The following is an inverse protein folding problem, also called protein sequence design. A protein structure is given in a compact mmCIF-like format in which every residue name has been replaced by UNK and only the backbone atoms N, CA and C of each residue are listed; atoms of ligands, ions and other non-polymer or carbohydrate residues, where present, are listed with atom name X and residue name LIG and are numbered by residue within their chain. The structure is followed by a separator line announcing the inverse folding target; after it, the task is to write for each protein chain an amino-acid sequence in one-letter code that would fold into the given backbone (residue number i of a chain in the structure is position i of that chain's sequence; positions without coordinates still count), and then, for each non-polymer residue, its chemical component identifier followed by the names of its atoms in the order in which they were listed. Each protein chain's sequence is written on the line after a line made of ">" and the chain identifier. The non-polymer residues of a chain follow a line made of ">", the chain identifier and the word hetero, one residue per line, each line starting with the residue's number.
data_IF_508291488102
#
_entry.id   IF_508291488102
#
_cell.length_a   1.000
_cell.length_b   1.000
_cell.length_c   1.000
_cell.angle_alpha   90.00
_cell.angle_beta   90.00
_cell.angle_gamma   90.00
#
_symmetry.space_group_name_H-M   'P 1'
#
loop_
_entity.id
_entity.type
_entity.pdbx_description
1 polymer ?
#
# COMPACT_ATOMS: atom_id res chain seq x y z
N UNK A 1 26.32 -9.07 19.97
CA UNK A 1 24.83 -9.61 19.12
C UNK A 1 23.46 -9.73 19.02
N UNK A 2 23.50 -9.98 20.57
CA UNK A 2 22.06 -9.72 20.90
C UNK A 2 20.88 -8.13 20.92
N UNK A 3 21.60 -7.39 21.22
CA UNK A 3 21.13 -5.61 20.97
C UNK A 3 20.91 -5.35 19.73
N UNK A 4 22.19 -6.09 18.58
CA UNK A 4 21.76 -5.69 17.51
C UNK A 4 20.37 -6.60 16.94
N UNK A 5 20.19 -7.53 16.67
CA UNK A 5 19.39 -8.74 16.85
C UNK A 5 18.07 -7.68 17.37
N UNK A 6 17.62 -7.17 18.07
CA UNK A 6 16.72 -6.33 18.96
C UNK A 6 16.17 -5.55 17.84
N UNK A 7 17.77 -4.82 17.51
CA UNK A 7 17.50 -3.42 16.51
C UNK A 7 16.63 -3.83 15.54
N UNK A 8 17.37 -4.58 14.91
CA UNK A 8 16.69 -5.03 13.25
C UNK A 8 15.32 -5.40 13.62
N UNK A 9 14.88 -6.25 14.37
CA UNK A 9 13.86 -6.49 15.06
C UNK A 9 12.76 -5.40 15.18
N UNK A 10 12.82 -4.50 15.78
CA UNK A 10 12.49 -3.45 15.96
C UNK A 10 12.18 -2.72 15.20
N UNK A 11 13.07 -2.28 14.39
CA UNK A 11 13.22 -1.50 12.99
C UNK A 11 12.14 -1.99 12.29
N UNK A 12 12.31 -3.70 11.60
CA UNK A 12 11.59 -4.24 10.72
C UNK A 12 10.39 -4.28 11.06
N UNK A 13 9.47 -4.15 12.50
CA UNK A 13 8.57 -4.12 13.14
C UNK A 13 7.88 -2.66 12.87
N UNK A 14 8.59 -1.57 13.14
CA UNK A 14 8.05 -0.20 12.76
C UNK A 14 7.82 0.33 11.42
N UNK A 15 8.45 -0.20 10.59
CA UNK A 15 8.74 -0.10 9.05
C UNK A 15 7.35 -1.54 8.87
N UNK A 16 7.35 -2.49 9.61
CA UNK A 16 6.04 -3.20 9.08
C UNK A 16 4.85 -2.53 8.99
N UNK A 17 4.66 -2.10 10.00
CA UNK A 17 3.25 -1.25 10.90
C UNK A 17 3.36 -0.22 9.83
N UNK A 18 4.51 0.87 9.46
CA UNK A 18 4.59 2.02 9.07
C UNK A 18 3.97 1.64 7.59
N UNK A 19 4.62 0.58 7.11
CA UNK A 19 4.16 0.10 5.42
C UNK A 19 2.59 -0.32 5.50
N UNK A 20 2.35 -1.26 5.86
CA UNK A 20 0.93 -1.75 6.15
C UNK A 20 -0.56 -0.85 6.55
N UNK A 21 -0.21 0.37 7.61
CA UNK A 21 -0.56 1.06 8.40
C UNK A 21 -1.00 2.23 7.11
N UNK A 22 -0.59 2.34 6.41
CA UNK A 22 -0.14 3.78 5.53
C UNK A 22 -1.18 3.50 3.94
N UNK A 23 -0.31 1.54 3.80
CA UNK A 23 -1.80 1.25 2.89
C UNK A 23 -3.16 1.19 3.21
N UNK A 24 -3.64 0.68 4.26
CA UNK A 24 -4.46 1.32 5.34
C UNK A 24 -5.26 2.34 5.56
N UNK A 25 -5.00 3.18 6.05
CA UNK A 25 -5.13 4.96 5.88
C UNK A 25 -5.50 5.18 4.49
N UNK A 26 -4.25 4.71 3.23
CA UNK A 26 -4.79 5.12 1.96
C UNK A 26 -6.51 4.30 1.10
N UNK A 27 -6.44 3.54 1.82
CA UNK A 27 -7.59 2.54 1.44
C UNK A 27 -8.75 3.14 2.52
N UNK A 28 -8.52 3.23 3.33
CA UNK A 28 -10.19 3.94 4.17
C UNK A 28 -10.26 5.07 4.09
N UNK A 29 -9.14 6.41 4.21
CA UNK A 29 -9.45 7.51 4.46
C UNK A 29 -9.05 8.85 3.70
N UNK A 30 -8.10 8.17 3.09
CA UNK A 30 -7.73 9.07 1.62
C UNK A 30 -8.23 8.95 0.38
N UNK A 31 -8.39 7.63 0.07
CA UNK A 31 -9.53 7.56 -1.52
C UNK A 31 -10.96 7.76 -1.04
N UNK A 32 -11.62 7.97 -0.45
CA UNK A 32 -12.73 7.77 0.00
C UNK A 32 -12.78 9.61 0.15
N UNK A 33 -12.07 10.32 0.89
CA UNK A 33 -11.95 11.84 0.80
C UNK A 33 -11.50 12.10 -0.66
N UNK A 34 -11.20 11.54 -1.70
CA UNK A 34 -10.55 12.22 -2.54
C UNK A 34 -12.03 11.97 -3.72
N UNK A 35 -12.66 11.03 -3.23
CA UNK A 35 -14.39 11.21 -3.92
C UNK A 35 -14.85 12.36 -3.54
N UNK A 36 -14.66 12.59 -2.40
CA UNK A 36 -15.89 13.93 -2.01
C UNK A 36 -15.21 15.50 -2.59
N UNK A 37 -14.13 15.63 -3.02
CA UNK A 37 -13.14 16.74 -3.63
C UNK A 37 -13.73 16.75 -5.03
N UNK A 38 -14.31 18.37 -5.26
CA UNK A 38 -14.28 18.47 -7.19
C UNK A 38 -13.15 18.16 -7.89
N UNK A 39 -13.11 17.90 -8.96
CA UNK A 39 -12.13 17.53 -9.87
C UNK A 39 -11.05 18.53 -9.78
N UNK A 40 -11.77 19.87 -9.93
CA UNK A 40 -11.08 21.09 -9.82
C UNK A 40 -9.70 20.71 -8.58
N UNK A 41 -9.88 20.57 -7.01
CA UNK A 41 -9.37 20.38 -6.13
C UNK A 41 -9.08 18.82 -5.58
N UNK A 42 -8.80 18.03 -6.72
CA UNK A 42 -8.08 16.60 -6.60
C UNK A 42 -6.53 16.39 -7.10
N UNK A 43 -6.42 17.39 -8.25
CA UNK A 43 -5.21 17.37 -9.33
C UNK A 43 -4.06 18.11 -7.76
N UNK A 44 -4.52 19.45 -7.62
CA UNK A 44 -3.55 19.87 -6.61
C UNK A 44 -3.21 19.12 -5.51
N UNK A 45 -4.21 18.72 -4.68
CA UNK A 45 -4.16 17.53 -3.37
C UNK A 45 -3.53 16.39 -4.15
N UNK A 46 -3.33 15.85 -5.19
CA UNK A 46 -2.79 14.52 -5.02
C UNK A 46 -1.45 14.39 -5.69
N UNK A 47 -1.23 15.80 -6.40
CA UNK A 47 0.07 16.35 -6.32
C UNK A 47 1.24 16.34 -5.40
N UNK A 48 0.24 17.52 -4.49
CA UNK A 48 1.15 17.55 -3.10
C UNK A 48 1.66 16.00 -1.98
N UNK A 49 1.05 15.53 -2.38
CA UNK A 49 0.32 14.09 -1.50
C UNK A 49 1.07 12.59 -1.66
N UNK A 50 1.04 12.77 -3.56
CA UNK A 50 1.01 11.18 -3.99
C UNK A 50 2.83 11.15 -3.88
N UNK A 51 3.30 12.06 -4.72
CA UNK A 51 4.59 11.95 -5.13
C UNK A 51 5.60 11.35 -3.69
N UNK A 52 5.25 12.14 -2.79
CA UNK A 52 6.07 11.97 -1.42
C UNK A 52 5.33 10.60 -0.79
N UNK A 53 4.25 10.19 -0.61
CA UNK A 53 3.68 9.16 -0.07
C UNK A 53 4.07 7.98 -0.52
N UNK A 54 4.23 7.67 -2.18
CA UNK A 54 4.53 6.64 -2.83
C UNK A 54 5.98 6.75 -2.81
N UNK A 55 6.57 7.07 -2.87
CA UNK A 55 8.15 7.31 -2.84
C UNK A 55 8.59 6.29 -1.30
N UNK A 56 7.57 7.23 -0.49
CA UNK A 56 7.27 6.48 1.44
C UNK A 56 7.20 5.48 1.59
N UNK A 57 5.86 5.09 0.85
CA UNK A 57 5.88 3.63 1.17
C UNK A 57 6.67 2.19 0.51
N UNK A 58 7.05 2.92 -0.72
CA UNK A 58 7.86 1.65 -1.67
C UNK A 58 9.48 1.62 -1.08
N UNK A 59 10.05 2.61 -0.18
CA UNK A 59 11.02 2.43 0.24
C UNK A 59 10.59 1.77 1.40
N UNK A 60 9.84 2.18 2.51
CA UNK A 60 9.56 1.82 3.50
C UNK A 60 8.96 0.25 3.22
N UNK A 61 8.70 -0.33 2.89
CA UNK A 61 8.61 -1.83 2.05
C UNK A 61 9.57 -2.68 1.43
N UNK A 62 10.18 -1.98 0.53
CA UNK A 62 11.85 -2.67 0.60
C UNK A 62 12.36 -2.15 1.62
N UNK A 63 12.82 -1.36 2.74
CA UNK A 63 13.37 -1.97 3.62
C UNK A 63 12.66 -3.13 4.74
N UNK A 64 11.67 -3.21 4.80
CA UNK A 64 10.90 -3.93 5.55
C UNK A 64 11.84 -5.32 4.82
N UNK A 65 11.33 -6.02 3.38
CA UNK A 65 11.81 -6.99 2.84
C UNK A 65 13.21 -7.35 3.22
N UNK A 66 14.31 -6.11 3.22
CA UNK A 66 15.61 -6.45 3.42
C UNK A 66 16.03 -6.91 4.83
N UNK A 67 15.43 -6.23 5.58
CA UNK A 67 15.45 -6.56 7.06
C UNK A 67 14.99 -7.97 7.49
N UNK A 68 13.22 -8.28 7.01
CA UNK A 68 12.92 -9.62 7.12
C UNK A 68 14.14 -10.77 6.53
N UNK A 69 14.65 -10.25 5.51
CA UNK A 69 15.93 -11.24 5.07
C UNK A 69 17.30 -11.37 6.41
N UNK A 70 17.75 -10.32 6.41
CA UNK A 70 18.46 -10.54 7.69
C UNK A 70 18.35 -10.75 8.77
N UNK A 71 16.43 -10.82 9.39
CA UNK A 71 16.55 -11.42 10.35
C UNK A 71 16.44 -13.11 10.28
N UNK A 72 15.81 -13.67 8.82
CA UNK A 72 15.40 -15.00 8.60
C UNK A 72 17.07 -15.27 8.56
N UNK A 73 17.62 -15.02 7.69
CA UNK A 73 18.94 -15.41 7.19
C UNK A 73 20.26 -15.32 8.01
N UNK A 74 20.32 -14.26 8.25
CA UNK A 74 21.80 -13.54 9.10
C UNK A 74 21.37 -13.80 10.53
N UNK A 75 20.30 -13.76 11.36
CA UNK A 75 19.83 -13.50 12.38
C UNK A 75 19.33 -15.05 13.01
N UNK A 76 18.69 -15.20 11.93
CA UNK A 76 17.06 -16.49 12.04
C UNK A 76 17.76 -17.63 11.65
N UNK A 77 16.95 -18.80 11.88
CA UNK A 77 17.27 -20.41 12.01
C UNK A 77 17.68 -20.68 10.69
N UNK A 78 17.74 -19.73 9.17
CA UNK A 78 17.82 -20.16 7.96
C UNK A 78 19.22 -20.04 7.50
N UNK A 79 20.14 -21.10 7.80
CA UNK A 79 21.24 -20.97 7.74
C UNK A 79 21.83 -22.06 7.06
N UNK A 80 21.32 -22.79 5.64
CA UNK A 80 21.54 -23.42 4.89
C UNK A 80 20.26 -23.62 4.22
N UNK A 81 20.74 -24.39 3.25
CA UNK A 81 19.44 -25.00 1.67
C UNK A 81 18.35 -25.96 2.63
N UNK A 82 18.66 -26.88 3.42
CA UNK A 82 18.04 -27.75 3.97
C UNK A 82 16.77 -27.13 4.67
N UNK A 83 17.18 -25.86 5.56
CA UNK A 83 16.30 -24.91 6.20
C UNK A 83 15.33 -24.42 5.59
N UNK A 84 15.52 -24.04 4.49
CA UNK A 84 14.52 -23.93 3.44
C UNK A 84 13.20 -24.25 3.29
N UNK A 85 13.39 -26.03 3.62
CA UNK A 85 12.37 -27.27 3.13
C UNK A 85 11.58 -27.50 4.54
N UNK A 86 11.93 -26.75 6.13
CA UNK A 86 11.15 -26.50 7.22
C UNK A 86 9.84 -25.77 6.77
N UNK A 87 9.29 -26.32 7.58
CA UNK A 87 7.95 -25.68 7.39
C UNK A 87 7.96 -23.96 7.95
N UNK A 88 9.38 -23.52 8.98
CA UNK A 88 9.68 -22.13 9.28
C UNK A 88 10.29 -21.73 7.80
N UNK A 89 10.45 -22.16 7.16
CA UNK A 89 11.51 -22.10 6.14
C UNK A 89 10.64 -21.73 5.10
N UNK A 90 9.60 -22.62 4.60
CA UNK A 90 8.52 -22.77 3.37
C UNK A 90 7.80 -21.39 3.94
N UNK A 91 7.19 -21.15 5.15
CA UNK A 91 6.21 -19.89 5.63
C UNK A 91 7.40 -18.84 4.88
N UNK A 92 8.76 -18.47 5.38
CA UNK A 92 9.51 -17.77 5.44
C UNK A 92 9.73 -17.47 3.85
N UNK A 93 9.70 -18.32 3.15
CA UNK A 93 10.05 -17.57 1.36
C UNK A 93 8.65 -16.98 0.99
N UNK A 94 7.55 -17.80 1.60
CA UNK A 94 5.95 -17.81 1.20
C UNK A 94 5.42 -16.37 1.37
N UNK A 95 6.21 -15.50 2.57
CA UNK A 95 6.22 -14.60 3.28
C UNK A 95 6.57 -13.21 2.50
N UNK A 96 8.35 -13.61 2.42
CA UNK A 96 9.20 -12.79 1.02
C UNK A 96 8.20 -12.99 -0.05
N UNK A 97 8.33 -13.97 -0.65
CA UNK A 97 7.75 -13.74 -2.25
C UNK A 97 6.20 -12.72 -2.23
N UNK A 98 5.49 -13.01 -1.24
CA UNK A 98 4.31 -12.55 -1.05
C UNK A 98 4.87 -10.83 -1.03
N UNK A 99 5.23 -10.18 -0.05
CA UNK A 99 5.63 -9.22 0.66
C UNK A 99 6.63 -8.09 -1.01
N UNK A 100 6.96 -9.26 -1.75
CA UNK A 100 7.62 -8.42 -2.97
C UNK A 100 6.78 -8.42 -4.34
N UNK A 101 5.61 -9.54 -4.43
CA UNK A 101 4.50 -9.30 -4.94
C UNK A 101 3.86 -7.94 -4.70
N UNK A 102 3.32 -7.86 -3.16
CA UNK A 102 2.64 -6.56 -2.83
C UNK A 102 3.41 -5.22 -2.86
N UNK A 103 4.48 -5.37 -3.19
CA UNK A 103 5.83 -3.87 -2.76
C UNK A 103 5.63 -4.06 -4.84
N UNK A 104 5.59 -4.79 -5.33
CA UNK A 104 5.23 -4.46 -6.80
C UNK A 104 3.81 -4.47 -7.22
N UNK A 105 2.92 -4.41 -6.42
CA UNK A 105 1.83 -3.97 -6.98
C UNK A 105 1.04 -2.56 -6.54
N UNK A 106 1.69 -2.24 -5.48
CA UNK A 106 2.28 -0.75 -5.27
C UNK A 106 2.48 -0.34 -6.66
N UNK A 107 3.91 0.11 -6.87
CA UNK A 107 4.11 0.74 -7.80
C UNK A 107 3.58 0.83 -9.03
N UNK A 108 3.45 -0.64 -9.70
CA UNK A 108 2.96 -1.27 -11.08
C UNK A 108 1.41 -1.23 -11.22
N UNK A 109 0.42 -1.17 -10.13
CA UNK A 109 -1.02 -1.03 -10.65
C UNK A 109 -1.64 0.10 -9.48
N UNK A 110 -1.07 0.35 -8.61
CA UNK A 110 -2.06 0.94 -7.57
C UNK A 110 -1.14 2.10 -7.60
N UNK A 111 -0.53 2.89 -7.83
CA UNK A 111 0.37 3.83 -7.67
C UNK A 111 -0.20 4.51 -9.66
N UNK A 112 -0.48 4.21 -10.73
CA UNK A 112 -1.30 4.76 -11.66
C UNK A 112 -2.56 4.73 -11.84
N UNK A 113 -3.40 3.81 -11.14
CA UNK A 113 -4.80 3.85 -10.64
C UNK A 113 -5.34 5.69 -9.73
N UNK A 114 -4.45 5.61 -9.15
CA UNK A 114 -4.14 6.73 -8.41
C UNK A 114 -3.92 8.10 -9.00
N UNK A 115 -2.71 8.42 -10.03
CA UNK A 115 -2.13 9.12 -10.69
C UNK A 115 -3.64 9.15 -11.46
N UNK A 116 -4.15 8.49 -12.22
CA UNK A 116 -4.99 8.12 -12.88
C UNK A 116 -6.57 9.34 -12.87
N UNK A 117 -6.30 9.84 -11.21
CA UNK A 117 -7.80 10.19 -10.80
C UNK A 117 -7.61 11.80 -10.86
N UNK A 118 -6.40 12.41 -11.57
CA UNK A 118 -5.94 13.52 -11.73
C UNK A 118 -5.82 13.98 -13.25
N UNK A 119 -7.12 13.93 -14.23
CA UNK A 119 -7.05 14.07 -15.47
C UNK A 119 -6.56 15.33 -15.28
N UNK A 120 -5.71 15.59 -17.01
CA UNK A 120 -4.68 16.76 -17.45
C UNK A 120 -5.47 17.50 -18.24
N UNK A 121 -7.05 17.21 -18.70
CA UNK A 121 -8.15 17.76 -19.47
C UNK A 121 -9.31 18.69 -18.26
N UNK A 122 -8.46 19.63 -17.56
CA UNK A 122 -10.04 20.90 -17.41
C UNK A 122 -10.16 21.24 -18.78
N UNK A 123 -10.91 19.71 -19.57
CA UNK A 123 -12.26 20.74 -20.30
C UNK A 123 -12.76 21.97 -19.91
N UNK A 124 -12.45 23.36 -20.22
CA UNK A 124 -12.85 24.30 -20.22
C UNK A 124 -14.30 24.16 -20.02
N UNK A 125 -14.93 24.65 -18.88
CA UNK A 125 -16.96 24.83 -18.72
C UNK A 125 -16.77 25.51 -19.01
N UNK A 126 -16.94 25.90 -20.41
CA UNK A 126 -17.43 27.14 -20.62
C UNK A 126 -18.95 27.25 -19.81
N UNK A 127 -19.20 28.08 -19.22
CA UNK A 127 -20.40 28.40 -18.13
C UNK A 127 -21.08 29.06 -19.08
N UNK A 128 -21.96 28.00 -19.46
CA UNK A 128 -23.12 28.51 -20.38
C UNK A 128 -24.00 29.19 -19.27
N UNK A 129 -24.28 30.46 -18.99
CA UNK A 129 -25.02 30.86 -17.92
C UNK A 129 -26.98 31.30 -18.43
N UNK A 130 -27.21 30.68 -17.70
CA UNK A 130 -28.90 30.23 -17.64
C UNK A 130 -28.76 30.00 -16.14
N UNK A 131 -30.37 30.64 -15.09
CA UNK A 131 -30.36 30.81 -14.51
C UNK A 131 -30.98 29.38 -13.53
N UNK A 132 -30.18 28.52 -12.79
CA UNK A 132 -30.33 27.86 -11.81
C UNK A 132 -31.70 27.69 -11.01
N UNK A 133 -32.77 26.60 -11.42
CA UNK A 133 -33.70 26.24 -10.33
C UNK A 133 -32.35 25.35 -9.40
N UNK A 134 -32.54 25.56 -8.08
CA UNK A 134 -31.97 24.35 -6.99
C UNK A 134 -32.64 23.06 -7.16
N UNK A 135 -32.25 22.28 -8.24
CA UNK A 135 -32.16 21.40 -8.19
C UNK A 135 -30.60 20.70 -7.73
N UNK A 136 -31.13 19.59 -6.30
CA UNK A 136 -29.44 19.18 -6.02
C UNK A 136 -28.82 18.37 -6.76
N UNK A 137 -27.94 18.61 -6.90
CA UNK A 137 -27.58 17.81 -8.05
C UNK A 137 -27.30 16.54 -7.64
N UNK A 138 -27.61 15.30 -8.68
CA UNK A 138 -27.52 14.40 -8.27
C UNK A 138 -25.98 13.91 -7.49
N UNK A 139 -25.99 12.97 -6.39
CA UNK A 139 -24.64 12.58 -5.68
C UNK A 139 -24.10 11.76 -7.29
N UNK A 140 -23.14 12.57 -7.44
CA UNK A 140 -22.27 11.72 -8.34
C UNK A 140 -21.67 10.53 -8.55
N UNK A 141 -22.31 9.46 -9.16
CA UNK A 141 -21.97 8.00 -9.12
C UNK A 141 -20.33 8.42 -8.98
N UNK A 142 -19.85 7.34 -8.27
CA UNK A 142 -18.34 7.28 -8.03
C UNK A 142 -17.54 7.15 -9.25
N UNK A 143 -16.26 7.90 -10.30
CA UNK A 143 -16.17 7.86 -11.18
C UNK A 143 -15.64 6.12 -11.21
N UNK A 144 -15.68 5.89 -12.80
CA UNK A 144 -15.10 4.31 -12.95
C UNK A 144 -13.64 4.03 -12.39
N UNK A 145 -12.82 5.04 -12.96
CA UNK A 145 -11.60 5.19 -12.22
C UNK A 145 -10.89 5.30 -10.99
N UNK A 146 -11.64 5.86 -9.98
CA UNK A 146 -11.95 6.11 -8.18
C UNK A 146 -12.15 4.46 -8.09
N UNK A 147 -13.39 3.86 -8.42
CA UNK A 147 -13.77 2.71 -7.97
C UNK A 147 -12.97 0.97 -8.52
N UNK A 148 -11.88 1.19 -9.56
CA UNK A 148 -10.59 0.83 -9.69
C UNK A 148 -9.42 0.87 -8.65
N UNK A 149 -9.68 2.40 -8.51
CA UNK A 149 -8.13 2.58 -7.67
C UNK A 149 -8.51 2.08 -5.97
N UNK A 150 -9.89 1.82 -6.09
CA UNK A 150 -10.28 1.35 -4.42
C UNK A 150 -10.74 0.18 -4.28
N UNK A 151 -10.82 -0.78 -5.79
CA UNK A 151 -10.65 -1.97 -5.88
C UNK A 151 -9.40 -2.52 -5.57
N UNK A 152 -8.38 -1.75 -6.24
CA UNK A 152 -6.98 -2.39 -6.26
C UNK A 152 -6.17 -1.97 -5.00
N UNK A 153 -6.63 -0.89 -4.26
CA UNK A 153 -6.07 -1.12 -2.76
C UNK A 153 -6.73 -2.09 -1.75
N UNK A 154 -8.14 -2.09 -1.83
CA UNK A 154 -8.87 -3.39 -1.11
C UNK A 154 -7.71 -4.71 -1.38
N UNK A 155 -7.70 -5.04 -2.56
CA UNK A 155 -6.80 -5.97 -2.90
C UNK A 155 -5.51 -6.45 -2.31
N UNK A 156 -4.96 -5.49 -2.68
CA UNK A 156 -3.57 -5.20 -1.50
C UNK A 156 -3.88 -5.10 -0.18
N UNK A 157 -4.58 -4.68 0.75
CA UNK A 157 -5.21 -4.94 2.06
C UNK A 157 -4.76 -6.19 2.12
N UNK A 158 -5.99 -6.91 1.59
CA UNK A 158 -5.89 -8.26 1.62
C UNK A 158 -5.05 -9.14 1.87
N UNK A 159 -4.21 -8.97 0.81
CA UNK A 159 -2.54 -9.25 0.58
C UNK A 159 -1.81 -9.42 1.69
N UNK A 160 -1.65 -7.98 2.41
CA UNK A 160 -1.01 -8.07 3.55
C UNK A 160 -1.09 -8.52 4.78
N UNK A 161 -2.94 -8.76 4.90
CA UNK A 161 -3.46 -9.47 5.65
C UNK A 161 -3.32 -10.90 6.09
N UNK A 162 -3.17 -11.74 4.27
CA UNK A 162 -2.28 -12.91 4.62
C UNK A 162 -0.91 -12.39 5.22
N UNK A 163 -0.20 -11.96 4.41
CA UNK A 163 1.38 -11.79 4.85
C UNK A 163 1.61 -11.69 6.16
N UNK A 164 0.50 -10.90 7.02
CA UNK A 164 0.69 -10.51 8.46
C UNK A 164 0.35 -11.97 9.09
N UNK A 165 -0.58 -12.77 8.81
CA UNK A 165 -0.93 -14.17 9.10
C UNK A 165 0.52 -15.31 8.72
N UNK A 166 1.30 -15.17 7.86
CA UNK A 166 2.22 -15.50 7.95
C UNK A 166 3.25 -15.00 8.70
N UNK A 167 3.10 -14.07 9.46
CA UNK A 167 4.28 -13.58 10.06
C UNK A 167 4.55 -13.62 11.71
N UNK A 168 2.88 -13.98 12.04
CA UNK A 168 1.84 -14.36 13.13
C UNK A 168 2.61 -16.13 13.08
N UNK A 169 2.45 -16.95 12.11
CA UNK A 169 2.61 -18.32 12.31
C UNK A 169 3.96 -18.27 12.37
N UNK A 170 5.11 -17.93 11.79
CA UNK A 170 6.64 -17.82 12.08
C UNK A 170 6.60 -17.78 13.44
N UNK A 171 5.66 -17.54 14.25
CA UNK A 171 6.66 -16.56 15.61
C UNK A 171 5.76 -17.58 16.51
N UNK A 172 4.84 -18.02 16.62
CA UNK A 172 3.79 -18.90 17.30
C UNK A 172 3.47 -20.68 16.99
N UNK A 173 3.92 -20.71 15.72
CA UNK A 173 3.92 -22.07 14.94
C UNK A 173 4.86 -22.92 14.98
N UNK A 174 6.14 -22.35 14.96
CA UNK A 174 7.60 -23.36 14.88
C UNK A 174 8.56 -22.78 16.41
#
# INVERSE_FOLDING_TARGET
>A
MLIAAMVLRYLHIILGITWFGGTVYRSLILLPGLATLSPEQRRPFLQSVQEGHETFLLTTGFLVIVLGIMLGAVVGPIQSGSALFTAYGVTWIASMTLAAIILGWEGFMVSPAIAALAPDDAEEVVVATEPARAVLPPVPSMPGSLRRAQTLAWIEVGGFCLLVSFMVLMHFGY
#
